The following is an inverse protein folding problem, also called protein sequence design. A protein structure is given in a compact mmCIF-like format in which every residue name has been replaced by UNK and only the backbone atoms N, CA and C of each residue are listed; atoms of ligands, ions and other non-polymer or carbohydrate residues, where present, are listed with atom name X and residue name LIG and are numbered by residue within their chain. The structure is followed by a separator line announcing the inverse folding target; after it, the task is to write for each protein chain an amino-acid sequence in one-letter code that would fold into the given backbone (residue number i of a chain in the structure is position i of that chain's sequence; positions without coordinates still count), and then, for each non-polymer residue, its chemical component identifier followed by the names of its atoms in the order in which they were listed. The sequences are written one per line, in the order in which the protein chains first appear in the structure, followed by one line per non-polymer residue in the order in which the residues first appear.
data_IF_265598958754
#
_entry.id   IF_265598958754
#
_cell.length_a   1.000
_cell.length_b   1.000
_cell.length_c   1.000
_cell.angle_alpha   90.00
_cell.angle_beta   90.00
_cell.angle_gamma   90.00
#
_symmetry.space_group_name_H-M   'P 1'
#
loop_
_entity.id
_entity.type
_entity.pdbx_description
1 polymer ?
#
# COMPACT_ATOMS: atom_id res chain seq x y z
N UNK A 1 -7.71 0.72 -23.71
CA UNK A 1 -8.46 0.33 -22.33
C UNK A 1 -10.04 0.00 -22.79
N UNK A 2 -10.48 0.95 -23.32
CA UNK A 2 -11.85 0.43 -23.56
C UNK A 2 -12.48 -0.05 -25.27
N UNK A 3 -11.69 -0.70 -26.05
CA UNK A 3 -11.88 -1.24 -27.23
C UNK A 3 -11.22 -2.40 -27.75
N UNK A 4 -10.98 -3.15 -26.86
CA UNK A 4 -9.99 -4.17 -26.73
C UNK A 4 -8.43 -4.33 -27.56
N UNK A 5 -8.61 -3.11 -27.98
CA UNK A 5 -6.97 -2.84 -28.62
C UNK A 5 -5.81 -3.36 -27.53
N UNK A 6 -4.90 -4.45 -28.46
CA UNK A 6 -3.81 -4.94 -27.70
C UNK A 6 -2.12 -4.10 -27.25
N UNK A 7 -2.61 -3.37 -25.84
CA UNK A 7 -1.85 -2.47 -25.67
C UNK A 7 -0.88 -2.76 -24.73
N UNK A 8 -0.92 -3.85 -24.01
CA UNK A 8 0.11 -4.86 -23.72
C UNK A 8 0.74 -5.31 -24.84
N UNK A 9 1.91 -5.04 -25.27
CA UNK A 9 2.64 -6.07 -26.10
C UNK A 9 3.44 -6.72 -26.08
N UNK A 10 3.92 -6.72 -24.49
CA UNK A 10 4.97 -7.98 -23.98
C UNK A 10 4.20 -9.50 -23.80
N UNK A 11 3.06 -8.96 -23.69
CA UNK A 11 1.97 -10.57 -23.50
C UNK A 11 0.93 -10.43 -24.58
N UNK A 12 1.52 -9.86 -25.42
CA UNK A 12 0.62 -9.76 -26.82
C UNK A 12 -1.27 -10.02 -26.37
N UNK A 13 -1.79 -8.50 -25.20
CA UNK A 13 -3.06 -9.21 -24.95
C UNK A 13 -3.78 -7.41 -24.75
N UNK A 14 -4.99 -7.70 -25.02
CA UNK A 14 -5.60 -6.28 -24.38
C UNK A 14 -5.78 -6.50 -23.09
N UNK A 15 -5.97 -4.97 -22.31
CA UNK A 15 -6.13 -4.66 -21.14
C UNK A 15 -7.17 -4.56 -20.76
N UNK A 16 -8.20 -5.15 -20.20
CA UNK A 16 -9.48 -5.29 -20.29
C UNK A 16 -9.60 -4.99 -18.29
N UNK A 17 -9.96 -3.47 -18.15
CA UNK A 17 -10.21 -3.59 -16.80
C UNK A 17 -11.65 -3.38 -16.17
N UNK A 18 -12.40 -3.37 -17.66
CA UNK A 18 -13.77 -4.12 -17.30
C UNK A 18 -13.77 -5.54 -16.70
N UNK A 19 -13.18 -6.18 -16.90
CA UNK A 19 -12.95 -7.61 -16.57
C UNK A 19 -12.79 -7.67 -15.18
N UNK A 20 -12.40 -6.63 -14.40
CA UNK A 20 -12.37 -6.49 -12.96
C UNK A 20 -13.43 -6.13 -12.11
N UNK A 21 -14.63 -5.56 -13.62
CA UNK A 21 -15.69 -4.83 -12.75
C UNK A 21 -16.56 -5.68 -12.89
N UNK A 22 -16.31 -7.13 -13.48
CA UNK A 22 -17.51 -8.09 -13.89
C UNK A 22 -17.64 -8.79 -12.95
N UNK A 23 -18.64 -8.09 -11.78
CA UNK A 23 -18.64 -9.31 -10.33
C UNK A 23 -20.11 -10.72 -10.84
N UNK A 24 -20.32 -10.14 -12.12
CA UNK A 24 -21.28 -11.76 -12.58
C UNK A 24 -20.30 -12.97 -13.10
N UNK A 25 -19.38 -12.98 -12.81
CA UNK A 25 -18.52 -13.58 -13.59
C UNK A 25 -19.03 -14.57 -14.96
N UNK A 26 -19.77 -13.37 -15.81
CA UNK A 26 -20.01 -13.89 -16.98
C UNK A 26 -19.00 -13.95 -17.80
N UNK A 27 -18.74 -14.96 -18.74
CA UNK A 27 -17.54 -15.11 -19.86
C UNK A 27 -17.48 -13.86 -20.84
N UNK A 28 -15.91 -13.40 -20.75
CA UNK A 28 -16.19 -12.56 -21.39
C UNK A 28 -14.54 -12.66 -22.68
N UNK A 29 -14.66 -12.86 -23.84
CA UNK A 29 -14.60 -13.46 -25.00
C UNK A 29 -13.77 -12.21 -25.59
N UNK A 30 -12.58 -12.42 -25.81
CA UNK A 30 -11.21 -11.44 -26.42
C UNK A 30 -10.62 -12.55 -27.37
N UNK A 31 -10.45 -12.39 -28.82
CA UNK A 31 -9.95 -13.30 -29.62
C UNK A 31 -10.72 -14.72 -29.65
N UNK A 32 -12.22 -14.92 -29.06
CA UNK A 32 -12.70 -16.53 -28.82
C UNK A 32 -12.32 -17.33 -27.13
N UNK A 33 -11.25 -16.20 -26.49
CA UNK A 33 -10.94 -17.02 -25.74
C UNK A 33 -11.66 -16.10 -24.35
N UNK A 34 -12.47 -17.12 -23.23
CA UNK A 34 -12.64 -16.28 -22.08
C UNK A 34 -11.54 -15.71 -20.92
N UNK A 35 -11.58 -14.54 -21.17
CA UNK A 35 -10.34 -13.76 -20.22
C UNK A 35 -10.23 -13.58 -18.50
N UNK A 36 -11.76 -13.98 -17.99
CA UNK A 36 -12.38 -13.80 -17.00
C UNK A 36 -10.80 -14.66 -15.54
N UNK A 37 -10.72 -16.24 -16.17
CA UNK A 37 -9.73 -16.48 -15.04
C UNK A 37 -7.74 -15.90 -15.33
N UNK A 38 -8.48 -15.40 -16.01
CA UNK A 38 -6.64 -14.93 -15.92
C UNK A 38 -6.41 -13.52 -15.57
N UNK A 39 -7.47 -13.24 -15.68
CA UNK A 39 -7.25 -11.43 -15.24
C UNK A 39 -7.42 -10.74 -13.74
N UNK A 40 -7.55 -11.76 -13.12
CA UNK A 40 -7.81 -11.67 -11.38
C UNK A 40 -6.81 -10.73 -11.06
N UNK A 41 -5.54 -10.46 -11.14
CA UNK A 41 -4.40 -9.93 -10.65
C UNK A 41 -3.82 -8.51 -10.70
N UNK A 42 -4.47 -7.62 -9.88
CA UNK A 42 -4.19 -6.44 -9.43
C UNK A 42 -3.32 -5.45 -10.59
N UNK A 43 -4.31 -4.90 -10.94
CA UNK A 43 -3.74 -3.19 -11.93
C UNK A 43 -2.99 -2.41 -11.43
N UNK A 44 -3.68 -2.21 -9.94
CA UNK A 44 -3.65 -0.60 -9.31
C UNK A 44 -2.15 -0.28 -9.25
N UNK A 45 -0.98 -1.25 -8.97
CA UNK A 45 0.44 -0.65 -8.47
C UNK A 45 1.48 -1.03 -9.35
N UNK A 46 1.19 -1.00 -10.65
CA UNK A 46 2.12 -1.94 -11.95
C UNK A 46 3.23 -0.64 -12.49
N UNK A 47 3.29 0.47 -12.09
CA UNK A 47 4.05 1.81 -12.57
C UNK A 47 5.99 1.80 -12.08
N UNK A 48 6.27 0.49 -11.63
CA UNK A 48 7.50 0.56 -10.94
C UNK A 48 8.52 -0.25 -11.91
N UNK A 49 8.52 0.21 -13.52
CA UNK A 49 9.28 -0.58 -13.89
C UNK A 49 10.50 0.16 -14.53
N UNK A 50 11.67 -0.33 -15.02
CA UNK A 50 12.96 0.40 -15.17
C UNK A 50 12.88 -0.02 -16.46
N UNK A 51 12.42 -0.67 -17.24
CA UNK A 51 12.54 -0.55 -19.19
C UNK A 51 11.40 -0.33 -19.82
N UNK A 52 12.06 0.27 -20.71
CA UNK A 52 11.19 0.98 -21.98
C UNK A 52 10.51 0.06 -22.78
N UNK A 53 9.71 0.33 -23.64
CA UNK A 53 9.25 -0.11 -24.65
C UNK A 53 9.75 -0.65 -25.41
N UNK A 54 10.66 0.42 -25.81
CA UNK A 54 11.89 -0.23 -26.68
C UNK A 54 13.36 -0.81 -26.14
N UNK A 55 12.78 -1.65 -24.83
CA UNK A 55 13.65 -2.62 -24.52
C UNK A 55 14.83 -1.81 -23.55
N UNK A 56 14.97 -0.59 -23.41
CA UNK A 56 16.69 0.18 -22.85
C UNK A 56 15.95 0.29 -21.38
N UNK A 57 16.81 0.55 -20.55
CA UNK A 57 16.62 0.71 -19.19
C UNK A 57 16.54 2.18 -19.05
N UNK A 58 15.78 2.95 -18.12
CA UNK A 58 15.29 4.19 -17.63
C UNK A 58 16.54 4.83 -17.00
N UNK A 59 16.62 6.22 -17.04
CA UNK A 59 17.62 6.83 -16.46
C UNK A 59 16.70 7.97 -15.44
N UNK A 60 15.47 7.59 -15.45
CA UNK A 60 14.70 8.71 -14.75
C UNK A 60 14.03 7.73 -13.63
N UNK A 61 13.40 8.30 -12.43
CA UNK A 61 12.47 7.78 -11.69
C UNK A 61 10.90 7.84 -12.20
N UNK A 62 10.30 6.25 -12.40
CA UNK A 62 9.16 6.12 -12.30
C UNK A 62 8.20 5.93 -11.53
N UNK A 63 6.98 4.79 -11.27
CA UNK A 63 5.81 5.28 -10.10
C UNK A 63 6.95 5.01 -8.64
N UNK A 64 5.83 6.09 -8.29
CA UNK A 64 6.53 6.17 -6.80
C UNK A 64 5.79 4.98 -5.40
N UNK A 65 6.35 5.02 -4.38
CA UNK A 65 5.46 4.08 -3.57
C UNK A 65 4.00 4.88 -3.07
N UNK A 66 3.12 4.06 -3.06
CA UNK A 66 2.12 4.37 -2.61
C UNK A 66 1.86 3.93 -1.40
N UNK A 67 1.38 5.09 -0.12
CA UNK A 67 0.93 4.50 1.00
C UNK A 67 0.10 5.08 1.43
N UNK A 68 -0.81 4.88 2.59
CA UNK A 68 -1.56 6.01 3.10
C UNK A 68 -2.78 5.20 4.32
N UNK A 69 -3.68 5.97 5.36
CA UNK A 69 -4.38 5.68 5.86
C UNK A 69 -5.73 6.20 5.73
N UNK A 70 -6.87 6.06 6.25
CA UNK A 70 -8.24 6.94 6.52
C UNK A 70 -7.53 8.00 7.42
N UNK A 71 -8.35 9.02 7.31
CA UNK A 71 -8.73 10.21 8.11
C UNK A 71 -9.43 9.79 9.77
N UNK A 72 -9.63 10.16 10.74
CA UNK A 72 -8.28 10.91 11.27
C UNK A 72 -7.39 10.16 11.78
N UNK A 73 -7.27 8.94 11.36
CA UNK A 73 -6.53 7.93 12.03
C UNK A 73 -4.52 8.20 12.12
N UNK A 74 -4.50 8.69 10.35
CA UNK A 74 -2.93 8.71 10.05
C UNK A 74 -2.65 10.43 10.78
N UNK A 75 -3.71 11.38 11.19
CA UNK A 75 -3.04 11.86 12.02
C UNK A 75 -2.02 11.95 13.17
N UNK A 76 -2.32 10.74 13.75
CA UNK A 76 -1.86 10.39 14.93
C UNK A 76 -1.00 9.02 14.45
N UNK A 77 -0.83 8.93 13.58
CA UNK A 77 0.65 7.98 13.09
C UNK A 77 1.88 8.03 12.61
N UNK A 78 1.43 8.91 11.33
CA UNK A 78 2.69 9.60 10.35
C UNK A 78 2.59 10.90 10.28
N UNK A 79 1.42 11.75 10.21
CA UNK A 79 1.48 13.13 9.70
C UNK A 79 2.47 13.59 10.67
N UNK A 80 3.48 13.08 11.76
CA UNK A 80 4.52 13.57 12.32
C UNK A 80 5.44 13.80 11.37
N UNK A 81 5.97 12.93 10.39
CA UNK A 81 6.80 12.66 9.66
C UNK A 81 6.37 13.79 8.13
N UNK A 82 5.38 13.49 7.78
CA UNK A 82 4.48 14.53 7.20
C UNK A 82 4.54 15.73 7.27
N UNK A 83 4.70 16.29 8.35
CA UNK A 83 4.72 18.08 8.57
C UNK A 83 6.24 18.53 9.20
N UNK A 84 6.49 17.55 9.77
CA UNK A 84 8.35 17.87 10.28
C UNK A 84 9.59 17.13 9.14
N UNK A 85 8.69 15.91 9.17
CA UNK A 85 9.83 15.19 8.34
C UNK A 85 10.92 15.76 7.55
N UNK A 86 11.54 15.15 6.75
CA UNK A 86 13.03 16.09 5.51
C UNK A 86 12.87 15.40 4.20
N UNK A 87 11.65 14.40 4.14
CA UNK A 87 10.84 13.94 2.98
C UNK A 87 9.81 15.20 2.35
N UNK A 88 9.95 15.68 1.30
CA UNK A 88 8.36 15.73 0.63
C UNK A 88 7.79 14.69 0.04
N UNK A 89 6.27 14.70 0.62
CA UNK A 89 5.66 13.71 0.07
C UNK A 89 4.54 14.31 -0.42
N UNK A 90 4.25 14.35 -1.79
CA UNK A 90 2.91 14.70 -2.36
C UNK A 90 1.74 13.85 -1.68
N UNK A 91 0.18 14.41 -1.09
CA UNK A 91 -0.45 14.08 -0.76
C UNK A 91 -1.95 14.15 -1.45
N UNK A 92 -2.64 13.48 -1.57
CA UNK A 92 -4.22 13.29 -2.21
C UNK A 92 -4.99 13.63 -1.09
N UNK A 93 -5.78 13.57 -0.44
CA UNK A 93 -6.62 14.34 -0.17
C UNK A 93 -8.11 14.09 -0.20
N UNK A 94 -8.80 13.21 -0.08
CA UNK A 94 -10.08 12.51 -0.60
C UNK A 94 -11.21 12.89 0.27
N UNK A 95 -12.38 13.48 0.55
CA UNK A 95 -13.22 13.40 1.21
C UNK A 95 -14.75 13.47 0.79
N UNK A 96 -15.61 12.46 0.80
CA UNK A 96 -17.11 13.38 0.70
C UNK A 96 -18.26 14.59 1.98
N UNK A 97 -18.46 14.75 0.88
CA UNK A 97 -19.54 16.14 1.43
C UNK A 97 -20.46 15.60 2.54
N UNK A 98 -21.50 14.50 2.01
CA UNK A 98 -22.30 13.77 2.88
C UNK A 98 -21.83 12.72 3.27
N UNK A 99 -22.07 12.35 4.60
CA UNK A 99 -21.85 10.80 5.26
C UNK A 99 -22.95 10.09 4.78
N UNK A 100 -22.73 8.94 5.17
CA UNK A 100 -23.54 7.70 4.97
C UNK A 100 -24.53 7.80 6.74
N UNK A 101 -23.26 7.81 7.57
CA UNK A 101 -24.10 8.02 8.92
C UNK A 101 -24.26 9.31 9.69
N UNK A 102 -25.32 10.27 9.39
CA UNK A 102 -25.75 11.21 10.23
C UNK A 102 -26.03 11.24 11.47
N UNK A 103 -24.97 10.56 11.96
CA UNK A 103 -25.22 10.56 13.70
C UNK A 103 -25.44 11.73 14.31
N UNK A 104 -25.77 12.07 15.19
CA UNK A 104 -25.44 13.25 16.36
C UNK A 104 -25.65 14.82 15.90
N UNK A 105 -26.92 14.76 14.52
CA UNK A 105 -26.91 15.77 13.94
C UNK A 105 -25.77 16.56 13.06
N UNK A 106 -24.93 14.93 12.59
CA UNK A 106 -23.84 15.73 11.48
C UNK A 106 -22.14 15.85 11.97
N UNK A 107 -22.73 16.35 13.46
CA UNK A 107 -21.30 16.93 14.63
C UNK A 107 -19.68 16.04 14.14
N UNK A 108 -19.84 14.40 14.25
CA UNK A 108 -19.01 14.05 13.73
C UNK A 108 -18.69 14.10 12.18
N UNK A 109 -18.81 14.07 11.52
CA UNK A 109 -18.46 14.50 10.07
C UNK A 109 -18.51 16.15 9.50
N UNK A 110 -18.91 17.06 10.34
CA UNK A 110 -18.25 18.30 10.23
C UNK A 110 -16.85 18.06 11.05
N UNK A 111 -16.76 17.28 12.08
CA UNK A 111 -15.35 17.62 12.67
C UNK A 111 -14.27 16.91 11.82
N UNK A 112 -14.80 15.90 11.06
CA UNK A 112 -14.25 15.12 9.78
C UNK A 112 -13.75 16.43 8.99
N UNK A 113 -14.96 16.88 7.92
CA UNK A 113 -14.47 18.08 7.14
C UNK A 113 -13.78 18.61 7.75
N UNK A 114 -13.86 19.55 8.85
CA UNK A 114 -12.98 20.69 9.69
C UNK A 114 -11.39 19.98 9.54
N UNK A 115 -11.03 19.02 9.74
CA UNK A 115 -9.42 18.26 9.72
C UNK A 115 -9.73 18.03 8.08
N UNK A 116 -10.21 17.62 7.62
CA UNK A 116 -10.28 17.57 6.22
C UNK A 116 -9.22 18.58 5.44
N UNK A 117 -10.11 20.02 5.95
CA UNK A 117 -9.81 21.01 5.38
C UNK A 117 -8.27 22.04 6.22
N UNK A 118 -8.29 21.70 7.31
CA UNK A 118 -6.80 22.05 8.23
C UNK A 118 -6.04 21.62 8.11
N UNK A 119 -5.88 20.71 6.86
CA UNK A 119 -4.63 19.33 7.69
C UNK A 119 -3.61 19.91 6.32
N UNK A 120 -4.72 19.94 4.66
CA UNK A 120 -4.09 20.71 3.77
C UNK A 120 -3.36 22.24 3.84
N UNK A 121 -4.13 22.88 4.53
CA UNK A 121 -3.92 24.59 4.75
C UNK A 121 -2.94 24.66 6.08
N UNK A 122 -2.37 23.71 7.11
CA UNK A 122 -1.71 23.75 8.05
C UNK A 122 -0.21 23.27 6.73
N UNK A 123 -0.25 22.28 5.81
CA UNK A 123 1.03 21.54 5.23
C UNK A 123 1.00 22.92 4.47
N UNK A 124 0.56 23.88 3.37
CA UNK A 124 0.31 24.37 2.95
C UNK A 124 0.86 25.96 3.75
N UNK A 125 0.53 26.43 4.85
CA UNK A 125 0.92 27.50 5.09
C UNK A 125 2.16 27.41 6.55
N UNK A 126 2.53 25.91 7.18
CA UNK A 126 3.07 26.26 8.21
C UNK A 126 2.85 26.62 9.43
N UNK A 127 3.90 27.24 10.50
CA UNK A 127 4.07 27.73 11.37
C UNK A 127 5.19 28.58 11.73
N UNK A 128 5.41 29.69 11.31
CA UNK A 128 6.43 30.56 11.53
C UNK A 128 7.32 30.86 13.24
N UNK A 129 8.26 30.90 13.40
CA UNK A 129 9.12 31.13 13.76
C UNK A 129 8.12 32.65 15.00
N UNK A 130 7.94 33.39 14.49
CA UNK A 130 7.01 34.23 15.24
C UNK A 130 5.99 34.32 16.02
N UNK A 131 5.40 33.41 14.98
CA UNK A 131 3.82 33.04 15.59
C UNK A 131 3.93 31.68 16.46
N UNK A 132 4.77 30.80 16.49
CA UNK A 132 5.46 29.96 17.69
C UNK A 132 5.61 30.23 18.53
N UNK A 133 6.66 31.52 18.60
CA UNK A 133 7.32 32.22 19.96
C UNK A 133 6.39 33.05 20.51
N UNK A 134 5.34 33.51 19.72
CA UNK A 134 4.12 34.06 20.18
C UNK A 134 2.73 33.24 20.72
N UNK A 135 2.71 32.12 20.32
CA UNK A 135 2.08 31.38 21.17
C UNK A 135 2.88 30.52 22.40
N UNK A 136 4.12 30.56 22.52
CA UNK A 136 4.94 29.74 23.51
C UNK A 136 5.19 30.88 24.65
N UNK A 137 4.88 32.22 24.44
CA UNK A 137 5.27 32.95 25.16
C UNK A 137 4.25 33.95 26.26
N UNK A 138 3.16 33.06 25.57
CA UNK A 138 1.18 33.19 25.90
C UNK A 138 1.21 31.87 27.27
N UNK A 139 1.52 31.01 26.46
CA UNK A 139 1.53 29.74 27.14
C UNK A 139 2.34 30.00 28.77
N UNK A 140 2.91 31.04 29.24
CA UNK A 140 4.00 31.28 30.47
C UNK A 140 4.85 30.43 30.86
N UNK A 141 5.67 29.99 29.70
CA UNK A 141 6.97 29.55 29.78
C UNK A 141 8.16 29.90 30.13
N UNK A 142 9.08 29.98 30.74
CA UNK A 142 10.74 30.90 31.39
C UNK A 142 11.14 30.80 29.51
N UNK A 143 11.69 32.41 29.07
CA UNK A 143 11.85 32.73 28.13
C UNK A 143 14.17 31.21 27.70
N UNK A 144 14.14 30.43 28.49
CA UNK A 144 14.98 29.69 28.69
C UNK A 144 14.57 28.40 27.80
N UNK A 145 13.21 28.20 28.42
CA UNK A 145 12.14 27.46 27.67
C UNK A 145 11.61 27.62 26.56
N UNK A 146 11.34 28.75 26.49
CA UNK A 146 10.72 29.13 24.54
C UNK A 146 12.06 28.75 23.87
N UNK A 147 13.23 29.62 23.74
CA UNK A 147 14.07 29.39 23.17
C UNK A 147 14.52 27.70 22.68
N UNK A 148 14.36 26.90 23.54
CA UNK A 148 14.52 25.47 23.35
C UNK A 148 13.68 24.60 22.79
N UNK A 149 12.51 25.09 22.99
CA UNK A 149 11.13 24.59 22.42
C UNK A 149 10.51 25.02 20.32
N UNK A 150 11.37 26.35 20.33
CA UNK A 150 11.09 27.20 19.85
C UNK A 150 11.00 26.59 18.25
N UNK A 151 12.51 26.07 18.34
CA UNK A 151 12.58 25.23 17.04
C UNK A 151 12.23 24.09 16.42
N UNK A 152 11.26 23.22 17.59
CA UNK A 152 10.70 21.97 17.62
C UNK A 152 9.22 22.58 17.33
N UNK A 153 8.55 23.17 17.43
CA UNK A 153 7.56 24.14 17.18
C UNK A 153 7.22 24.53 15.91
N UNK A 154 8.19 24.86 15.13
CA UNK A 154 8.18 25.80 14.01
C UNK A 154 7.40 24.73 13.19
N UNK A 155 6.66 25.12 11.48
CA UNK A 155 6.25 23.86 10.59
C UNK A 155 6.49 24.72 9.75
N UNK A 156 7.67 24.14 8.98
CA UNK A 156 8.06 24.42 7.25
C UNK A 156 6.65 24.09 6.36
N UNK A 157 6.21 25.25 5.82
CA UNK A 157 5.45 25.86 4.79
C UNK A 157 5.65 24.76 3.60
N UNK A 158 4.72 25.08 2.52
CA UNK A 158 5.21 24.97 1.25
C UNK A 158 4.87 23.09 0.97
N UNK A 159 4.30 22.36 2.03
CA UNK A 159 4.18 20.89 1.24
C UNK A 159 2.78 20.89 0.63
N UNK A 160 3.05 20.24 -0.70
CA UNK A 160 2.15 20.24 -1.96
C UNK A 160 1.30 19.32 -1.65
N UNK A 161 -0.64 19.48 -1.59
CA UNK A 161 -1.61 18.46 -1.19
C UNK A 161 -2.89 18.69 -2.67
N UNK A 162 -2.88 17.94 -2.76
CA UNK A 162 -4.59 17.81 -3.76
C UNK A 162 -5.98 17.60 -2.87
N UNK A 163 -6.90 18.57 -2.86
CA UNK A 163 -8.08 17.70 -2.16
C UNK A 163 -8.99 17.67 -3.08
N UNK A 164 -9.91 16.46 -3.04
CA UNK A 164 -10.66 15.59 -4.48
C UNK A 164 -11.76 15.59 -3.18
N UNK A 165 -12.68 16.22 -3.57
CA UNK A 165 -14.28 16.05 -2.79
C UNK A 165 -15.07 15.73 -3.43
N UNK A 166 -15.72 14.38 -3.59
CA UNK A 166 -17.14 14.00 -3.79
C UNK A 166 -18.69 14.41 -3.16
N UNK A 167 -19.74 14.11 -3.76
CA UNK A 167 -21.04 14.67 -2.90
C UNK A 167 -21.16 13.39 -1.93
N UNK A 168 -20.64 12.19 -2.25
CA UNK A 168 -21.32 11.11 -1.65
C UNK A 168 -20.23 10.03 -1.94
N UNK A 169 -20.20 9.03 -1.57
CA UNK A 169 -19.57 7.82 -1.95
C UNK A 169 -20.85 7.40 -2.01
N UNK A 170 -21.03 7.12 -3.31
CA UNK A 170 -21.90 5.90 -3.86
C UNK A 170 -20.92 4.76 -5.13
N UNK A 171 -21.73 3.94 -4.98
CA UNK A 171 -20.82 3.45 -6.01
C UNK A 171 -20.74 4.06 -7.30
N UNK A 172 -21.33 4.75 -7.96
CA UNK A 172 -20.98 5.45 -9.27
C UNK A 172 -19.78 6.46 -9.45
N UNK A 173 -19.92 6.78 -7.67
CA UNK A 173 -18.94 8.03 -7.28
C UNK A 173 -17.24 7.34 -7.21
N UNK A 174 -17.66 5.61 -6.71
CA UNK A 174 -16.23 5.23 -6.15
C UNK A 174 -16.01 4.78 -7.28
N UNK A 175 -16.80 4.08 -8.72
CA UNK A 175 -16.74 3.73 -9.88
C UNK A 175 -15.61 5.19 -10.57
N UNK A 176 -15.86 5.59 -10.52
CA UNK A 176 -15.13 7.38 -11.04
C UNK A 176 -13.94 7.35 -10.48
N UNK A 177 -13.97 7.41 -8.95
CA UNK A 177 -12.67 7.96 -8.18
C UNK A 177 -11.60 6.94 -9.19
N UNK A 178 -11.98 5.20 -8.75
CA UNK A 178 -10.98 4.21 -9.29
C UNK A 178 -10.83 4.45 -10.52
N UNK A 179 -11.68 4.70 -12.12
CA UNK A 179 -11.08 5.12 -13.06
C UNK A 179 -10.34 6.02 -13.43
N UNK A 180 -10.52 7.49 -12.46
CA UNK A 180 -9.82 8.60 -12.41
C UNK A 180 -8.34 8.56 -12.07
N UNK A 181 -8.18 7.61 -11.25
CA UNK A 181 -6.72 6.84 -10.64
C UNK A 181 -6.23 6.01 -11.90
N UNK A 182 -6.81 4.97 -12.31
CA UNK A 182 -6.56 3.99 -13.62
C UNK A 182 -5.75 5.05 -14.87
N UNK A 183 -7.01 5.71 -14.88
CA UNK A 183 -6.01 6.58 -16.24
C UNK A 183 -4.91 7.71 -15.69
N UNK A 184 -4.94 8.44 -14.00
CA UNK A 184 -3.32 8.50 -13.57
C UNK A 184 -2.40 7.76 -14.15
N UNK A 185 -2.58 6.38 -13.66
CA UNK A 185 -1.14 5.16 -13.80
C UNK A 185 -0.96 5.57 -15.25
N UNK A 186 -2.04 5.03 -16.08
CA UNK A 186 -1.76 5.17 -17.77
C UNK A 186 -1.00 6.20 -18.52
N UNK A 187 -1.53 7.77 -17.84
CA UNK A 187 -0.96 8.42 -18.32
C UNK A 187 0.85 8.80 -17.82
N UNK A 188 0.39 8.35 -17.02
CA UNK A 188 2.31 8.42 -16.18
C UNK A 188 2.89 7.87 -16.88
N UNK A 189 2.61 6.33 -17.15
CA UNK A 189 3.34 4.75 -17.78
C UNK A 189 3.52 5.31 -19.26
N UNK A 190 2.46 6.07 -20.22
CA UNK A 190 2.93 6.70 -21.34
C UNK A 190 3.65 7.54 -21.53
N UNK A 191 3.90 8.45 -20.91
CA UNK A 191 5.17 9.38 -20.69
C UNK A 191 6.27 9.45 -19.94
N UNK A 192 6.31 7.83 -19.29
CA UNK A 192 7.71 6.93 -19.15
C UNK A 192 8.01 6.08 -20.22
N UNK A 193 6.96 6.24 -21.34
CA UNK A 193 7.93 4.93 -22.08
C UNK A 193 7.75 3.81 -21.87
N UNK A 194 7.08 3.15 -20.61
CA UNK A 194 6.79 1.83 -19.87
C UNK A 194 5.68 1.48 -20.27
N UNK A 195 5.54 -0.27 -19.97
CA UNK A 195 4.04 -0.73 -20.32
C UNK A 195 3.27 -0.91 -18.89
N UNK A 196 2.48 -0.26 -18.46
CA UNK A 196 1.74 -0.25 -16.91
C UNK A 196 1.02 -1.38 -16.96
N UNK A 197 1.09 -2.47 -17.29
CA UNK A 197 0.13 -3.51 -17.76
C UNK A 197 0.91 -5.03 -17.82
N UNK A 198 1.92 -5.27 -17.67
CA UNK A 198 2.53 -6.39 -17.32
C UNK A 198 3.26 -6.65 -15.86
N UNK A 199 3.92 -7.65 -15.60
CA UNK A 199 4.35 -8.02 -14.38
C UNK A 199 5.37 -9.00 -13.98
N UNK A 200 6.38 -8.90 -15.34
CA UNK A 200 7.37 -10.01 -14.93
C UNK A 200 7.85 -10.14 -13.48
N UNK A 201 7.71 -8.74 -13.12
CA UNK A 201 8.49 -8.94 -11.63
C UNK A 201 8.21 -10.39 -10.83
N UNK A 202 6.92 -10.67 -10.77
CA UNK A 202 6.75 -11.84 -9.97
C UNK A 202 6.76 -12.87 -10.15
N UNK A 203 7.44 -13.12 -11.33
CA UNK A 203 7.82 -14.70 -12.08
C UNK A 203 9.39 -15.01 -10.72
N UNK A 204 10.23 -14.18 -11.25
CA UNK A 204 11.36 -14.79 -9.89
C UNK A 204 10.88 -15.31 -8.96
N UNK A 205 9.91 -15.00 -8.07
CA UNK A 205 9.94 -15.32 -6.72
C UNK A 205 8.94 -16.84 -7.13
N UNK A 206 8.10 -16.92 -7.84
CA UNK A 206 6.67 -18.05 -8.21
C UNK A 206 8.11 -19.30 -8.88
N UNK A 207 9.01 -18.82 -9.53
CA UNK A 207 9.74 -19.77 -9.63
C UNK A 207 10.85 -20.31 -8.07
N UNK A 208 11.24 -19.69 -7.66
CA UNK A 208 12.05 -19.64 -6.13
C UNK A 208 11.31 -20.74 -5.06
N UNK A 209 9.72 -20.43 -5.48
CA UNK A 209 8.74 -21.00 -4.33
C UNK A 209 8.86 -22.69 -5.06
N UNK A 210 8.69 -23.05 -5.96
CA UNK A 210 8.64 -24.22 -6.51
C UNK A 210 9.48 -24.78 -6.28
N UNK A 211 10.91 -24.32 -6.15
CA UNK A 211 12.38 -25.16 -6.20
C UNK A 211 12.33 -25.65 -4.64
N UNK A 212 11.90 -24.20 -3.61
CA UNK A 212 12.28 -24.68 -2.64
C UNK A 212 11.17 -25.44 -1.48
N UNK A 213 10.00 -25.50 -2.23
CA UNK A 213 8.42 -25.78 -1.45
C UNK A 213 8.96 -28.10 -1.29
N UNK A 214 9.73 -28.52 -2.22
CA UNK A 214 9.55 -30.09 -2.32
C UNK A 214 11.00 -30.09 -1.09
N UNK A 215 12.03 -29.03 -0.90
CA UNK A 215 13.07 -29.51 -0.14
C UNK A 215 12.35 -29.08 1.01
N UNK A 216 11.32 -28.34 1.48
CA UNK A 216 10.47 -27.93 2.81
C UNK A 216 9.79 -29.20 3.49
N UNK A 217 9.93 -29.89 2.51
CA UNK A 217 8.73 -31.50 2.45
C UNK A 217 9.55 -32.40 3.14
N UNK A 218 11.16 -32.68 2.12
CA UNK A 218 12.04 -33.62 2.33
C UNK A 218 12.89 -33.77 3.63
N UNK A 219 13.20 -34.28 4.83
CA UNK A 219 14.28 -34.36 5.73
C UNK A 219 15.44 -34.36 5.39
N UNK A 220 15.95 -34.40 3.90
CA UNK A 220 17.27 -34.06 3.52
C UNK A 220 17.80 -33.13 3.93
N UNK A 221 19.22 -32.95 4.12
CA UNK A 221 20.11 -31.32 4.12
C UNK A 221 19.99 -31.14 2.74
N UNK A 222 19.75 -29.65 3.32
CA UNK A 222 19.44 -28.57 1.50
C UNK A 222 21.02 -27.93 2.04
N UNK A 223 21.63 -28.12 0.73
CA UNK A 223 22.89 -27.71 0.37
C UNK A 223 23.00 -26.66 -0.96
N UNK A 224 21.80 -26.33 -1.40
CA UNK A 224 21.70 -26.23 -3.17
C UNK A 224 21.52 -24.39 -3.27
N UNK A 225 21.08 -24.00 -2.05
CA UNK A 225 21.06 -22.54 -2.21
C UNK A 225 22.31 -21.36 -2.03
N UNK A 226 22.21 -20.37 -1.67
CA UNK A 226 23.27 -19.57 -0.94
C UNK A 226 23.15 -19.33 0.97
N UNK A 227 23.90 -19.24 1.72
CA UNK A 227 24.27 -20.20 3.07
C UNK A 227 23.21 -19.26 3.96
N UNK A 228 22.41 -18.29 3.24
CA UNK A 228 21.73 -17.43 4.18
C UNK A 228 19.84 -18.23 4.04
N UNK A 229 19.88 -18.78 2.79
CA UNK A 229 18.53 -19.48 2.46
C UNK A 229 18.63 -20.97 3.33
N UNK A 230 20.20 -21.78 3.06
CA UNK A 230 20.18 -22.95 3.28
C UNK A 230 19.77 -23.15 5.12
N UNK A 231 20.73 -22.04 5.71
CA UNK A 231 20.62 -21.57 6.75
C UNK A 231 19.45 -21.94 7.78
N UNK A 232 18.61 -20.50 6.81
CA UNK A 232 17.00 -20.93 7.52
C UNK A 232 16.33 -22.04 7.10
N UNK A 233 16.55 -22.51 5.98
CA UNK A 233 15.45 -23.92 5.62
C UNK A 233 16.07 -25.05 7.14
N UNK A 234 17.54 -25.10 7.55
CA UNK A 234 17.69 -25.94 7.84
C UNK A 234 17.23 -25.76 9.74
N UNK A 235 17.23 -24.08 9.70
CA UNK A 235 16.58 -23.76 11.20
C UNK A 235 15.12 -24.09 11.13
N UNK A 236 14.57 -23.45 10.22
CA UNK A 236 12.82 -24.12 10.41
C UNK A 236 12.55 -25.58 10.37
N UNK A 237 13.50 -26.74 9.56
CA UNK A 237 13.09 -27.97 9.83
C UNK A 237 13.76 -28.22 11.20
N UNK A 238 14.40 -28.14 11.93
CA UNK A 238 15.01 -28.61 13.36
C UNK A 238 13.83 -28.38 14.66
N UNK A 239 13.40 -26.77 13.92
CA UNK A 239 12.31 -26.26 14.68
C UNK A 239 11.32 -27.20 14.52
N UNK A 240 10.65 -26.86 13.85
CA UNK A 240 9.41 -27.92 13.26
C UNK A 240 9.63 -29.14 13.82
N UNK A 241 10.51 -30.11 13.71
CA UNK A 241 10.39 -31.06 13.86
C UNK A 241 11.17 -31.55 15.78
N UNK A 242 11.61 -30.08 16.26
CA UNK A 242 11.30 -30.00 17.32
C UNK A 242 10.02 -29.94 18.32
N UNK A 243 8.95 -28.99 17.80
CA UNK A 243 7.71 -28.85 18.02
C UNK A 243 6.62 -30.12 17.43
N UNK A 244 6.84 -30.42 16.73
CA UNK A 244 6.22 -32.03 16.89
C UNK A 244 6.36 -33.26 17.94
N UNK A 245 7.84 -32.87 17.81
CA UNK A 245 8.40 -34.47 18.69
C UNK A 245 8.09 -33.72 20.34
N UNK A 246 7.94 -32.23 20.68
CA UNK A 246 7.35 -31.92 22.03
C UNK A 246 5.98 -32.45 22.26
N UNK A 247 5.44 -32.07 21.26
CA UNK A 247 3.41 -31.92 21.15
C UNK A 247 3.74 -33.61 21.43
N UNK A 248 4.24 -34.52 20.76
CA UNK A 248 3.74 -36.32 20.66
C UNK A 248 4.83 -36.90 22.36
N UNK A 249 4.99 -36.03 23.10
CA UNK A 249 5.80 -36.33 23.87
C UNK A 249 4.87 -36.07 25.07
N UNK A 250 4.41 -34.76 25.14
CA UNK A 250 3.27 -34.14 25.90
C UNK A 250 2.16 -35.14 25.80
N UNK A 251 1.83 -35.32 24.64
CA UNK A 251 0.70 -36.51 24.61
C UNK A 251 0.93 -38.09 25.17
N UNK A 252 1.98 -38.41 24.97
CA UNK A 252 2.76 -39.59 25.60
C UNK A 252 2.54 -39.44 26.83
N UNK A 253 3.61 -38.61 27.71
CA UNK A 253 3.44 -38.45 28.81
C UNK A 253 1.19 -38.41 29.41
N UNK A 254 1.02 -37.38 28.79
CA UNK A 254 -0.53 -37.39 29.32
C UNK A 254 -1.18 -39.30 29.26
N UNK A 255 -1.27 -39.84 28.34
CA UNK A 255 -1.44 -41.17 27.97
C UNK A 255 -0.91 -42.43 29.08
N UNK A 256 0.50 -41.68 29.95
CA UNK A 256 0.72 -43.28 30.38
C UNK A 256 0.55 -42.36 31.62
N UNK A 257 0.11 -41.20 32.24
CA UNK A 257 -0.56 -41.15 33.56
C UNK A 257 -1.81 -40.90 33.72
N UNK A 258 -3.12 -41.32 32.92
CA UNK A 258 -3.76 -41.98 32.51
C UNK A 258 -3.90 -43.61 32.85
N UNK A 259 -2.68 -43.83 31.82
CA UNK A 259 -3.01 -45.68 32.22
C UNK A 259 -2.36 -45.84 34.09
N UNK A 260 -1.60 -45.35 34.69
CA UNK A 260 -1.01 -45.29 35.90
C UNK A 260 -2.19 -45.19 37.33
N UNK A 261 -3.02 -44.90 37.07
CA UNK A 261 -4.31 -44.47 37.98
C UNK A 261 -5.62 -45.80 37.22
N UNK A 262 -5.51 -46.23 36.86
CA UNK A 262 -6.48 -47.42 36.88
C UNK A 262 -6.40 -48.42 36.94
#
# INVERSE_FOLDING_TARGET
MFREDKINFTEDRAVLHIALRNRTNSPIHIDGKDVMPEELCDTMFQCFMYVTRSGRHVDYKTGPIVWGEPGTNGQHAFYQLIHQGTRLIPCDFIAPVETHNPIQGHVHHKLLLANFLAQPEALMKGKTDVVAREELEKSGLPKEAVEKILPHKVFERNRPTKSIMVKRVTPFTLGALIAMYEHKIFVQGVLWDINSFDQWGVELGKQLVKAIEPELQDNNPVLTHEASTNGLIILLKSTIDAWYNLVLYCLTICISFICVHF
#
